data_IF_058551377490
#
_entry.id   IF_058551377490
#
_cell.length_a   1.000
_cell.length_b   1.000
_cell.length_c   1.000
_cell.angle_alpha   90.00
_cell.angle_beta   90.00
_cell.angle_gamma   90.00
#
_symmetry.space_group_name_H-M   'P 1'
#
loop_
_entity.id
_entity.type
_entity.pdbx_description
1 polymer ?
#
# COMPACT_ATOMS: atom_id res chain seq x y z
N UNK A 1 -12.47 -45.53 -33.27
CA UNK A 1 -12.58 -44.38 -33.63
C UNK A 1 -12.39 -43.62 -32.27
N UNK A 2 -11.30 -43.33 -31.02
CA UNK A 2 -11.99 -42.81 -29.63
C UNK A 2 -10.59 -41.57 -29.69
N UNK A 3 -11.39 -40.86 -30.05
CA UNK A 3 -10.49 -39.18 -29.86
C UNK A 3 -10.15 -38.93 -28.24
N UNK A 4 -8.85 -39.08 -28.63
CA UNK A 4 -8.74 -37.99 -27.05
C UNK A 4 -8.51 -36.73 -27.18
N UNK A 5 -9.97 -35.42 -26.21
CA UNK A 5 -9.48 -34.11 -26.30
C UNK A 5 -8.29 -33.83 -25.49
N UNK A 6 -7.42 -33.93 -25.71
CA UNK A 6 -6.09 -32.79 -24.82
C UNK A 6 -6.77 -31.64 -24.71
N UNK A 7 -6.96 -31.75 -23.17
CA UNK A 7 -7.29 -29.99 -22.32
C UNK A 7 -6.02 -29.49 -22.51
N UNK A 8 -6.43 -28.33 -23.30
CA UNK A 8 -5.18 -27.09 -23.27
C UNK A 8 -5.54 -26.31 -22.12
N UNK A 9 -4.53 -26.39 -21.31
CA UNK A 9 -4.57 -25.56 -19.73
C UNK A 9 -4.17 -24.16 -20.32
N UNK A 10 -4.88 -23.47 -20.75
CA UNK A 10 -4.20 -21.86 -20.93
C UNK A 10 -3.46 -21.47 -19.75
N UNK A 11 -2.52 -21.43 -19.59
CA UNK A 11 -2.04 -21.15 -18.83
C UNK A 11 -2.08 -19.29 -18.87
N UNK A 12 -2.77 -18.90 -18.16
CA UNK A 12 -2.80 -16.82 -18.11
C UNK A 12 -1.14 -16.75 -18.14
N UNK A 13 -0.71 -15.17 -18.95
CA UNK A 13 0.15 -14.90 -18.82
C UNK A 13 0.29 -14.59 -17.51
N UNK A 14 1.55 -14.65 -16.19
CA UNK A 14 2.23 -14.24 -15.19
C UNK A 14 2.34 -13.16 -15.86
N UNK A 15 1.63 -11.78 -15.44
CA UNK A 15 2.53 -10.55 -15.88
C UNK A 15 3.39 -10.07 -14.97
N UNK A 16 4.65 -10.11 -15.82
CA UNK A 16 5.91 -10.34 -14.82
C UNK A 16 5.21 -8.51 -14.22
N UNK A 17 5.52 -8.55 -12.94
CA UNK A 17 5.73 -7.59 -11.86
C UNK A 17 6.98 -6.73 -12.26
N UNK A 18 6.91 -5.59 -12.92
CA UNK A 18 8.44 -4.56 -12.76
C UNK A 18 8.77 -4.15 -11.44
N UNK A 19 9.47 -4.66 -10.87
CA UNK A 19 9.92 -4.18 -9.21
C UNK A 19 11.32 -4.48 -9.67
N UNK A 20 11.88 -3.60 -8.50
CA UNK A 20 13.23 -3.74 -7.99
C UNK A 20 13.20 -3.57 -6.56
N UNK A 21 14.30 -4.37 -5.93
CA UNK A 21 14.63 -4.71 -4.80
C UNK A 21 15.60 -4.52 -4.11
N UNK A 22 16.23 -3.66 -3.36
CA UNK A 22 17.56 -3.30 -2.41
C UNK A 22 17.21 -3.46 -1.07
N UNK A 23 18.17 -4.15 -0.54
CA UNK A 23 18.08 -4.65 1.09
C UNK A 23 16.92 -5.41 1.77
N UNK A 24 16.02 -5.81 0.46
CA UNK A 24 14.62 -7.09 0.92
C UNK A 24 15.60 -8.33 0.78
N UNK A 25 15.22 -8.58 2.14
CA UNK A 25 15.43 -10.56 2.12
C UNK A 25 14.44 -10.88 1.11
N UNK A 26 14.61 -12.44 0.58
CA UNK A 26 13.95 -12.96 -0.34
C UNK A 26 12.18 -13.27 -0.22
N UNK A 27 12.14 -13.64 1.66
CA UNK A 27 10.93 -13.40 2.23
C UNK A 27 9.91 -11.98 1.91
N UNK A 28 10.50 -10.62 1.78
CA UNK A 28 9.89 -9.74 1.71
C UNK A 28 9.59 -9.09 0.50
N UNK A 29 10.80 -9.86 -0.51
CA UNK A 29 9.92 -9.84 -1.81
C UNK A 29 9.05 -10.24 -2.25
N UNK A 30 8.95 -11.55 -1.60
CA UNK A 30 7.73 -12.53 -2.05
C UNK A 30 6.26 -12.11 -1.61
N UNK A 31 6.55 -11.03 -0.34
CA UNK A 31 5.41 -10.69 0.32
C UNK A 31 4.77 -9.61 -0.38
N UNK A 32 5.90 -8.43 -0.87
CA UNK A 32 5.86 -7.27 -1.67
C UNK A 32 5.44 -7.57 -2.83
N UNK A 33 5.78 -8.69 -3.67
CA UNK A 33 5.20 -9.23 -4.87
C UNK A 33 3.65 -9.38 -5.13
N UNK A 34 3.55 -10.41 -3.94
CA UNK A 34 1.95 -10.84 -3.47
C UNK A 34 1.19 -9.69 -3.62
N UNK A 35 1.28 -8.28 -2.56
CA UNK A 35 1.02 -7.29 -2.02
C UNK A 35 0.65 -6.61 -3.72
N UNK A 36 1.58 -6.11 -4.29
CA UNK A 36 1.60 -5.48 -5.51
C UNK A 36 0.40 -6.14 -6.49
N UNK A 37 0.94 -7.69 -6.72
CA UNK A 37 -0.36 -7.90 -7.50
C UNK A 37 -1.99 -8.17 -6.79
N UNK A 38 -1.86 -7.92 -5.96
CA UNK A 38 -3.32 -7.69 -5.20
C UNK A 38 -3.53 -6.92 -5.08
N UNK A 39 -3.01 -5.67 -4.97
CA UNK A 39 -3.18 -4.30 -5.67
C UNK A 39 -3.67 -4.21 -6.69
N UNK A 40 -2.86 -4.52 -7.80
CA UNK A 40 -3.78 -4.18 -8.87
C UNK A 40 -4.74 -5.12 -9.66
N UNK A 41 -5.26 -6.00 -9.34
CA UNK A 41 -6.20 -7.26 -9.27
C UNK A 41 -7.41 -6.57 -8.39
N UNK A 42 -7.55 -6.58 -7.42
CA UNK A 42 -8.49 -5.93 -6.48
C UNK A 42 -8.74 -4.07 -6.55
N UNK A 43 -8.59 -3.25 -7.30
CA UNK A 43 -8.67 -1.72 -7.53
C UNK A 43 -10.03 -1.52 -7.36
N UNK A 44 -10.97 -2.09 -7.83
CA UNK A 44 -12.78 -2.01 -7.78
C UNK A 44 -12.83 -2.22 -6.56
N UNK A 45 -12.26 -3.00 -5.50
CA UNK A 45 -12.55 -3.60 -4.27
C UNK A 45 -11.92 -2.10 -3.26
N UNK A 46 -10.77 -1.71 -3.51
CA UNK A 46 -10.17 -0.24 -3.04
C UNK A 46 -11.30 0.86 -2.94
N UNK A 47 -11.92 1.46 -4.24
CA UNK A 47 -12.75 2.21 -5.05
C UNK A 47 -14.03 1.95 -3.92
N UNK A 48 -14.59 0.44 -4.04
CA UNK A 48 -15.66 0.56 -2.68
C UNK A 48 -15.67 1.45 -1.85
N UNK A 49 -14.54 1.07 -0.94
CA UNK A 49 -14.02 1.95 0.21
C UNK A 49 -13.64 3.22 0.43
N UNK A 50 -12.79 3.53 -0.59
CA UNK A 50 -12.95 5.16 -0.65
C UNK A 50 -14.14 6.15 -0.69
N UNK A 51 -13.94 7.46 -0.07
CA UNK A 51 -15.04 7.89 0.00
C UNK A 51 -16.01 7.69 1.30
N UNK A 52 -16.00 6.32 1.91
CA UNK A 52 -16.85 6.19 2.74
C UNK A 52 -16.08 6.12 4.13
N UNK A 53 -17.23 5.86 5.31
CA UNK A 53 -16.39 5.63 6.37
C UNK A 53 -15.32 6.84 7.12
N UNK A 54 -15.80 8.04 6.79
CA UNK A 54 -14.56 9.13 6.98
C UNK A 54 -12.96 9.35 6.16
N UNK A 55 -12.99 7.88 5.23
CA UNK A 55 -11.78 7.56 4.34
C UNK A 55 -12.19 9.15 3.44
N UNK A 56 -11.42 9.77 2.36
CA UNK A 56 -11.38 10.28 1.26
C UNK A 56 -11.60 10.05 0.47
N UNK A 57 -12.52 10.67 -0.49
CA UNK A 57 -12.69 10.28 -1.81
C UNK A 57 -11.47 10.11 -2.70
N UNK A 58 -11.50 9.75 -3.99
CA UNK A 58 -10.76 9.75 -4.79
C UNK A 58 -10.66 11.31 -5.72
N UNK A 59 -9.68 12.50 -5.33
CA UNK A 59 -9.92 13.94 -5.70
C UNK A 59 -9.03 13.91 -7.00
N UNK A 60 -10.48 14.50 -8.20
CA UNK A 60 -9.97 14.27 -9.23
C UNK A 60 -9.49 13.03 -10.03
N UNK A 61 -8.61 13.75 -11.15
CA UNK A 61 -7.27 12.61 -11.44
C UNK A 61 -6.63 11.63 -10.48
N UNK A 62 -6.62 11.73 -9.67
CA UNK A 62 -5.64 10.86 -7.97
C UNK A 62 -5.98 9.07 -8.75
N UNK A 63 -7.29 8.99 -9.29
CA UNK A 63 -7.33 7.39 -8.72
C UNK A 63 -6.61 6.93 -10.40
N UNK A 64 -6.87 7.73 -11.26
CA UNK A 64 -6.10 7.35 -12.56
C UNK A 64 -4.72 7.71 -12.36
N UNK A 65 -4.29 8.63 -11.57
CA UNK A 65 -2.62 8.68 -11.56
C UNK A 65 -1.71 7.41 -10.54
N UNK A 66 -2.72 6.87 -9.62
CA UNK A 66 -2.32 5.91 -8.70
C UNK A 66 -2.51 4.99 -9.43
N UNK A 67 -3.66 4.50 -10.56
CA UNK A 67 -2.96 3.34 -11.49
C UNK A 67 -1.72 3.67 -11.97
N UNK A 68 -1.54 4.73 -12.70
CA UNK A 68 -0.72 4.85 -13.08
C UNK A 68 0.80 4.63 -12.86
N UNK A 69 1.10 4.63 -10.89
CA UNK A 69 2.03 4.55 -10.58
C UNK A 69 2.65 3.45 -9.90
N UNK A 70 1.06 2.33 -10.04
CA UNK A 70 0.96 0.85 -9.57
C UNK A 70 1.71 0.08 -10.79
N UNK A 71 1.57 0.82 -11.89
CA UNK A 71 1.68 -0.25 -12.88
C UNK A 71 3.83 0.17 -13.69
N UNK A 72 3.76 1.51 -13.18
CA UNK A 72 5.57 1.67 -13.47
C UNK A 72 5.66 0.37 -12.38
N UNK A 73 7.59 0.84 -13.32
CA UNK A 73 8.28 -0.17 -12.20
C UNK A 73 8.68 0.81 -11.34
N UNK A 74 8.83 -0.03 -9.95
CA UNK A 74 8.47 0.17 -8.33
C UNK A 74 10.13 -0.45 -7.54
N UNK A 75 10.75 0.66 -7.07
CA UNK A 75 11.92 0.53 -6.48
C UNK A 75 11.65 0.07 -4.94
N UNK A 76 11.88 -0.83 -4.12
CA UNK A 76 11.16 -1.20 -2.88
C UNK A 76 12.95 -1.70 -2.25
N UNK A 77 13.18 -0.49 -1.54
CA UNK A 77 14.02 -0.83 -0.30
C UNK A 77 13.30 -1.46 0.80
N UNK A 78 13.91 -2.20 1.69
CA UNK A 78 13.63 -3.16 2.76
C UNK A 78 14.71 -2.63 3.87
N UNK A 79 14.13 -2.13 5.00
CA UNK A 79 15.42 -1.48 5.99
C UNK A 79 16.19 -0.19 5.15
N UNK A 80 15.91 0.67 6.51
CA UNK A 80 16.58 1.86 6.32
C UNK A 80 18.50 1.97 6.88
N UNK A 81 19.04 1.50 6.59
CA UNK A 81 20.95 2.31 6.71
C UNK A 81 21.37 3.12 7.89
N UNK A 82 20.23 3.93 7.98
CA UNK A 82 20.28 4.97 9.04
C UNK A 82 19.19 5.77 9.58
N UNK A 83 18.87 4.61 10.78
CA UNK A 83 17.80 5.07 11.68
C UNK A 83 16.42 5.80 11.34
N UNK A 84 15.85 5.62 9.94
CA UNK A 84 14.27 6.27 10.24
C UNK A 84 13.29 5.61 10.23
N UNK A 85 13.55 4.23 10.28
CA UNK A 85 12.40 3.47 10.77
C UNK A 85 12.48 3.14 12.27
N UNK A 86 12.73 4.75 12.58
CA UNK A 86 12.32 5.08 14.11
C UNK A 86 10.61 5.57 14.62
N UNK A 87 10.11 5.01 15.37
CA UNK A 87 8.78 5.33 16.22
C UNK A 87 9.06 6.94 16.22
N UNK A 88 8.34 7.99 15.45
CA UNK A 88 8.66 8.96 15.19
C UNK A 88 8.24 9.86 16.40
N UNK A 89 9.23 10.26 17.25
CA UNK A 89 9.33 10.46 18.40
C UNK A 89 8.60 12.07 18.98
N UNK A 90 7.65 11.51 19.96
CA UNK A 90 6.92 12.51 20.49
C UNK A 90 5.13 11.98 20.07
N UNK A 91 4.92 11.45 19.17
CA UNK A 91 3.49 10.64 18.84
C UNK A 91 3.31 9.19 18.75
N UNK A 92 3.64 8.84 19.22
CA UNK A 92 3.78 6.98 19.24
C UNK A 92 3.38 6.43 18.25
N UNK A 93 3.52 7.13 16.91
CA UNK A 93 2.81 6.87 15.73
C UNK A 93 4.49 5.70 15.01
N UNK A 94 4.36 4.72 14.63
CA UNK A 94 5.00 4.15 13.97
C UNK A 94 4.88 3.74 12.32
N UNK A 95 6.20 4.71 11.98
CA UNK A 95 6.43 4.75 10.44
C UNK A 95 7.20 3.33 9.74
N UNK A 96 5.60 2.97 9.42
CA UNK A 96 5.28 1.83 8.15
C UNK A 96 6.65 1.55 6.96
N UNK A 97 6.27 2.75 6.64
CA UNK A 97 7.14 3.07 5.46
C UNK A 97 7.51 4.89 4.62
N UNK A 98 7.81 4.84 4.27
CA UNK A 98 8.25 6.39 3.69
C UNK A 98 8.99 6.10 2.06
N UNK A 99 8.12 6.84 1.24
CA UNK A 99 8.74 7.60 -0.14
C UNK A 99 9.88 8.25 0.41
N UNK A 100 10.86 8.02 -0.50
CA UNK A 100 11.58 9.09 -0.79
C UNK A 100 11.40 10.36 -1.70
N UNK A 101 11.41 11.57 -2.14
CA UNK A 101 11.24 12.22 -2.59
C UNK A 101 12.15 12.82 -3.46
N UNK A 102 13.22 12.23 -3.72
CA UNK A 102 14.43 12.54 -4.66
C UNK A 102 14.03 12.22 -6.16
N UNK A 103 13.38 13.14 -6.74
CA UNK A 103 12.40 13.21 -8.25
C UNK A 103 12.80 12.36 -9.11
N UNK A 104 13.53 11.57 -9.23
CA UNK A 104 14.29 10.36 -10.05
C UNK A 104 13.93 9.23 -9.72
N UNK A 105 13.91 8.90 -8.31
CA UNK A 105 14.05 7.55 -8.15
C UNK A 105 13.10 6.93 -7.56
N UNK A 106 12.23 7.20 -7.28
CA UNK A 106 10.44 6.52 -6.72
C UNK A 106 10.88 5.50 -6.20
N UNK A 107 11.47 5.69 -5.31
CA UNK A 107 12.19 5.01 -3.86
C UNK A 107 10.87 4.41 -2.86
N UNK A 108 10.34 3.56 -2.69
CA UNK A 108 9.60 2.96 -1.53
C UNK A 108 10.68 2.38 -0.74
N UNK A 109 10.45 2.94 0.41
CA UNK A 109 11.39 2.27 1.35
C UNK A 109 10.13 2.03 2.40
N UNK A 110 10.15 0.42 2.74
CA UNK A 110 9.53 -0.57 3.92
C UNK A 110 10.36 -0.39 5.18
N UNK A 111 10.10 -0.53 6.38
CA UNK A 111 9.98 -0.70 7.68
C UNK A 111 9.28 -1.93 7.98
N UNK A 112 9.66 -2.91 6.81
CA UNK A 112 9.00 -4.74 7.03
C UNK A 112 9.39 -5.18 8.47
N UNK A 113 10.06 -4.91 9.15
CA UNK A 113 10.52 -5.29 10.64
C UNK A 113 9.28 -4.83 11.96
N UNK A 114 8.45 -3.98 10.97
CA UNK A 114 7.28 -3.58 12.01
C UNK A 114 5.98 -4.02 11.78
N UNK A 115 6.36 -4.92 10.36
CA UNK A 115 4.67 -5.76 9.99
C UNK A 115 4.18 -6.46 10.62
N UNK A 116 3.63 -6.72 11.52
CA UNK A 116 2.78 -7.66 12.45
C UNK A 116 1.47 -8.44 12.10
N UNK A 117 0.86 -7.92 10.91
CA UNK A 117 -0.34 -8.27 10.10
C UNK A 117 -0.27 -8.71 9.08
N UNK A 118 1.13 -8.99 9.06
CA UNK A 118 1.41 -10.22 7.52
C UNK A 118 1.32 -8.82 6.25
N UNK A 119 0.66 -9.82 5.13
CA UNK A 119 -0.03 -8.91 4.11
C UNK A 119 -0.56 -7.64 3.90
N UNK A 120 -1.47 -7.87 5.23
CA UNK A 120 -2.40 -6.87 5.34
C UNK A 120 -1.72 -5.21 5.40
N UNK A 121 -0.17 -5.65 6.09
CA UNK A 121 0.46 -4.31 6.33
C UNK A 121 0.95 -3.83 5.16
N UNK A 122 1.42 -4.95 3.84
CA UNK A 122 2.32 -4.61 3.09
C UNK A 122 1.44 -4.05 1.90
N UNK A 123 -0.05 -4.47 1.47
CA UNK A 123 -0.93 -4.20 0.55
C UNK A 123 -1.26 -2.61 1.68
N UNK A 124 -1.04 -2.05 2.67
CA UNK A 124 -1.71 -0.75 3.43
C UNK A 124 -0.63 0.14 3.09
N UNK A 125 0.30 -0.45 3.35
CA UNK A 125 1.85 0.43 3.83
C UNK A 125 1.98 0.87 1.98
N UNK A 126 1.68 -0.06 1.12
CA UNK A 126 2.72 0.09 -0.27
C UNK A 126 1.43 1.15 -1.10
N UNK A 127 0.36 0.35 -0.57
CA UNK A 127 -1.15 1.47 -1.29
C UNK A 127 -0.98 2.68 -1.06
N UNK A 128 -0.28 3.32 0.56
CA UNK A 128 -0.28 4.24 1.03
C UNK A 128 1.14 4.91 0.23
N UNK A 129 2.25 4.51 0.12
CA UNK A 129 3.28 4.95 -0.38
C UNK A 129 3.20 5.21 -1.86
N UNK A 130 2.40 4.40 -2.33
CA UNK A 130 2.09 4.71 -3.54
C UNK A 130 1.02 6.41 -3.64
N UNK A 131 0.21 6.64 -2.96
CA UNK A 131 -0.67 7.82 -2.73
C UNK A 131 0.73 8.83 -2.83
N UNK A 132 1.39 8.74 -2.18
CA UNK A 132 2.44 10.16 -1.99
C UNK A 132 3.20 10.33 -3.09
N UNK A 133 3.27 9.23 -4.12
CA UNK A 133 3.81 9.34 -5.54
C UNK A 133 3.13 10.33 -6.39
N UNK A 134 1.42 10.44 -5.87
CA UNK A 134 0.34 10.86 -6.79
C UNK A 134 0.11 12.23 -6.31
N UNK A 135 0.25 12.30 -4.59
CA UNK A 135 0.27 13.56 -3.96
C UNK A 135 0.98 13.77 -2.73
N UNK A 136 1.65 14.48 -2.74
CA UNK A 136 2.78 14.56 -1.94
C UNK A 136 2.17 15.74 -1.14
N UNK A 137 1.47 15.17 -0.02
CA UNK A 137 0.68 15.73 1.26
C UNK A 137 1.43 15.39 2.45
N UNK A 138 1.69 16.42 3.37
CA UNK A 138 2.01 15.77 5.02
C UNK A 138 1.01 15.36 5.39
N UNK A 139 1.29 14.16 6.34
CA UNK A 139 0.74 13.13 6.98
C UNK A 139 -0.39 14.01 8.09
N UNK A 140 -1.37 13.72 8.42
CA UNK A 140 -2.15 13.89 9.84
C UNK A 140 -1.07 13.40 10.87
N UNK A 141 -0.77 14.09 11.49
CA UNK A 141 0.22 14.10 12.92
C UNK A 141 -0.27 13.55 14.21
N UNK A 142 -1.49 14.50 14.23
CA UNK A 142 -2.24 14.33 14.97
C UNK A 142 -3.06 12.67 14.86
N UNK A 143 -3.34 12.03 15.58
CA UNK A 143 -3.19 10.56 15.81
C UNK A 143 -5.20 10.68 15.50
N UNK A 144 -5.99 11.75 16.44
CA UNK A 144 -7.46 11.82 16.28
C UNK A 144 -7.93 12.59 14.73
N UNK A 145 -7.16 13.11 14.46
CA UNK A 145 -7.53 14.20 12.83
C UNK A 145 -6.77 13.22 11.97
N UNK A 146 -5.54 12.33 12.00
CA UNK A 146 -5.34 11.41 11.31
C UNK A 146 -6.41 10.18 10.66
N UNK A 147 -7.34 9.76 11.73
CA UNK A 147 -7.98 8.47 12.48
C UNK A 147 -9.54 9.42 11.12
N UNK A 148 -10.42 11.01 11.72
CA UNK A 148 -10.97 11.34 12.05
C UNK A 148 -11.27 11.91 9.92
N UNK A 149 -9.94 12.52 9.88
CA UNK A 149 -9.89 13.18 8.25
C UNK A 149 -8.53 12.89 8.04
N UNK A 150 -8.65 11.23 7.70
CA UNK A 150 -6.93 11.14 6.79
C UNK A 150 -7.18 11.47 5.31
N UNK A 151 -5.88 11.91 5.39
CA UNK A 151 -5.11 12.49 4.15
C UNK A 151 -5.31 11.14 3.14
N UNK A 152 -5.40 12.32 1.58
CA UNK A 152 -5.13 10.98 0.28
C UNK A 152 -4.42 9.91 0.84
N UNK A 153 -3.15 9.86 0.92
CA UNK A 153 -2.26 8.58 0.69
C UNK A 153 -2.63 7.55 2.07
N UNK A 154 -3.24 8.22 3.49
CA UNK A 154 -3.42 7.60 4.68
C UNK A 154 -4.57 6.87 4.22
N UNK A 155 -5.92 7.59 3.76
CA UNK A 155 -7.12 6.78 2.87
C UNK A 155 -7.28 5.77 1.81
N UNK A 156 -5.93 6.20 1.26
CA UNK A 156 -5.74 4.71 0.32
C UNK A 156 -5.51 3.67 0.87
N UNK A 157 -4.35 4.07 1.84
CA UNK A 157 -3.98 2.78 2.18
C UNK A 157 -4.82 1.76 3.29
N UNK A 158 -5.63 3.05 4.22
CA UNK A 158 -6.64 2.22 5.03
C UNK A 158 -7.72 1.76 4.07
N UNK A 159 -8.22 2.04 3.03
CA UNK A 159 -8.62 2.02 2.07
C UNK A 159 -8.35 0.46 1.47
N UNK A 160 -7.21 0.07 1.49
CA UNK A 160 -6.63 -1.16 0.57
C UNK A 160 -6.47 -2.21 1.89
N UNK A 161 -6.22 -1.35 3.09
CA UNK A 161 -6.34 -2.62 4.27
C UNK A 161 -7.67 -3.22 4.57
N UNK A 162 -8.70 -2.58 4.31
CA UNK A 162 -9.43 -2.68 4.74
C UNK A 162 -10.36 -3.86 3.58
N UNK A 163 -10.36 -3.33 2.56
CA UNK A 163 -10.41 -4.61 1.11
C UNK A 163 -9.98 -5.70 1.16
N UNK A 164 -8.51 -5.78 2.18
CA UNK A 164 -7.91 -6.52 1.99
C UNK A 164 -8.15 -7.98 2.93
N UNK A 165 -8.86 -6.95 4.21
CA UNK A 165 -9.61 -7.69 5.30
C UNK A 165 -11.28 -8.13 4.93
N UNK A 166 -11.43 -7.27 4.02
CA UNK A 166 -13.04 -7.74 4.05
C UNK A 166 -13.80 -6.81 4.91
N UNK A 167 -12.95 -5.93 5.66
CA UNK A 167 -13.69 -4.83 6.63
C UNK A 167 -14.07 -3.52 5.99
N UNK A 168 -14.43 -3.08 7.15
CA UNK A 168 -15.15 -1.79 7.28
C UNK A 168 -14.02 -0.54 8.28
N UNK A 169 -13.15 0.67 7.37
CA UNK A 169 -12.57 1.62 8.53
C UNK A 169 -13.72 2.19 9.04
N UNK A 170 -13.21 2.71 10.08
CA UNK A 170 -14.27 3.24 11.60
C UNK A 170 -13.18 4.26 11.89
N UNK A 171 -13.50 5.38 12.24
CA UNK A 171 -12.65 6.86 12.42
C UNK A 171 -13.06 6.81 14.29
N UNK A 172 -14.22 5.58 14.35
CA UNK A 172 -14.34 5.62 16.23
C UNK A 172 -13.37 4.50 16.56
N UNK A 173 -12.81 3.00 15.55
CA UNK A 173 -12.62 2.26 16.19
C UNK A 173 -10.79 2.54 15.87
N UNK A 174 -10.47 2.93 14.62
CA UNK A 174 -8.84 4.06 14.97
C UNK A 174 -8.99 5.15 16.03
N UNK A 175 -9.66 5.68 16.18
CA UNK A 175 -9.45 6.62 17.62
C UNK A 175 -9.56 6.01 18.85
N UNK A 176 -9.48 4.69 19.48
CA UNK A 176 -9.65 3.98 20.51
C UNK A 176 -7.26 3.86 20.82
N UNK A 177 -7.21 3.98 19.39
CA UNK A 177 -5.79 3.59 19.51
C UNK A 177 -5.20 4.98 19.65
N UNK A 178 -5.52 6.17 19.47
CA UNK A 178 -4.71 7.37 20.06
C UNK A 178 -4.99 7.63 21.73
N UNK A 179 -3.72 7.51 21.85
CA UNK A 179 -3.23 7.83 22.91
C UNK A 179 -3.14 9.64 23.02
#
# INVERSE_FOLDING_TARGET
LLGLLAGLFVASPAYALDLEFKDCSQSDQAEIETAVKWLKANVGKIDQKMGKNDLMDWPGSSRKNWLEKLDKKLKFVCKNAKNKCQRVSKSNTVLYGQVVPVFKQKTIQLCTNHFSQGQADYVSTIAHEVGHLVRLNAHRTNCKKACEKPRFSQSVGLAAEYAYKGGHYNASDCKKHCK
#
